data_IF_678808673401
#
_entry.id   IF_678808673401
#
_cell.length_a   1.000
_cell.length_b   1.000
_cell.length_c   1.000
_cell.angle_alpha   90.00
_cell.angle_beta   90.00
_cell.angle_gamma   90.00
#
_symmetry.space_group_name_H-M   'P 1'
#
loop_
_entity.id
_entity.type
_entity.pdbx_description
1 polymer ?
#
# COMPACT_ATOMS: atom_id res chain seq x y z
N UNK A 1 23.98 7.47 -14.47
CA UNK A 1 23.64 6.30 -14.39
C UNK A 1 23.30 5.58 -13.26
N UNK A 2 24.34 4.78 -12.97
CA UNK A 2 24.62 4.08 -11.58
C UNK A 2 23.50 4.35 -10.32
N UNK A 3 23.43 6.00 -9.70
CA UNK A 3 22.22 6.08 -8.89
C UNK A 3 20.98 5.83 -8.87
N UNK A 4 20.78 6.38 -10.18
CA UNK A 4 19.37 6.10 -11.21
C UNK A 4 18.60 4.57 -10.93
N UNK A 5 19.91 3.41 -10.89
CA UNK A 5 19.35 1.94 -11.12
C UNK A 5 19.18 1.72 -9.85
N UNK A 6 20.27 2.07 -8.62
CA UNK A 6 20.62 1.83 -7.10
C UNK A 6 18.62 2.25 -6.83
N UNK A 7 18.41 3.70 -6.93
CA UNK A 7 17.42 4.30 -5.94
C UNK A 7 16.26 3.66 -6.45
N UNK A 8 15.98 3.10 -8.24
CA UNK A 8 14.84 2.54 -8.56
C UNK A 8 14.64 0.64 -8.06
N UNK A 9 16.03 0.44 -7.94
CA UNK A 9 15.65 -0.85 -7.34
C UNK A 9 15.27 -0.70 -5.78
N UNK A 10 15.61 0.35 -4.94
CA UNK A 10 15.67 0.19 -3.62
C UNK A 10 14.01 0.70 -3.56
N UNK A 11 13.59 1.44 -4.15
CA UNK A 11 12.15 1.92 -4.48
C UNK A 11 11.52 0.72 -4.70
N UNK A 12 11.86 -0.12 -5.78
CA UNK A 12 11.26 -1.53 -6.03
C UNK A 12 10.67 -2.48 -4.61
N UNK A 13 11.58 -2.48 -3.84
CA UNK A 13 11.67 -3.39 -2.94
C UNK A 13 10.55 -2.59 -2.18
N UNK A 14 10.49 -1.16 -1.93
CA UNK A 14 9.22 -0.38 -0.74
C UNK A 14 8.33 -0.76 -1.56
N UNK A 15 7.96 -1.28 -2.70
CA UNK A 15 6.62 -1.52 -3.32
C UNK A 15 6.10 -3.11 -2.84
N UNK A 16 7.19 -3.79 -2.50
CA UNK A 16 7.06 -5.35 -1.66
C UNK A 16 6.61 -4.90 0.29
N UNK A 17 5.59 -4.36 1.03
CA UNK A 17 5.59 -4.48 1.97
C UNK A 17 4.59 -5.44 2.43
N UNK A 18 5.00 -5.61 3.96
CA UNK A 18 4.43 -6.81 4.59
C UNK A 18 2.65 -6.91 4.34
N UNK A 19 2.04 -4.93 4.33
CA UNK A 19 0.96 -5.03 3.98
C UNK A 19 0.50 -5.74 2.71
N UNK A 20 1.17 -6.21 1.50
CA UNK A 20 0.93 -6.22 0.25
C UNK A 20 0.66 -8.02 0.69
N UNK A 21 1.65 -8.14 1.21
CA UNK A 21 1.69 -9.92 1.45
C UNK A 21 0.44 -10.54 2.43
N UNK A 22 -0.11 -9.21 3.24
CA UNK A 22 -0.94 -9.63 3.81
C UNK A 22 -2.68 -9.95 3.38
N UNK A 23 -2.63 -8.95 2.40
CA UNK A 23 -4.09 -8.69 1.64
C UNK A 23 -4.20 -10.11 1.23
N UNK A 24 -2.79 -10.44 0.26
CA UNK A 24 -2.64 -11.56 -0.56
C UNK A 24 -3.27 -12.96 0.25
N UNK A 25 -2.91 -13.45 1.10
CA UNK A 25 -3.15 -14.24 2.14
C UNK A 25 -4.92 -14.11 2.75
N UNK A 26 -5.60 -12.73 2.62
CA UNK A 26 -6.87 -12.58 2.98
C UNK A 26 -7.61 -12.75 1.94
N UNK A 27 -6.93 -12.58 0.50
CA UNK A 27 -7.81 -12.69 -1.10
C UNK A 27 -7.96 -14.12 -1.10
N UNK A 28 -6.80 -14.59 -0.87
CA UNK A 28 -6.95 -16.18 -1.23
C UNK A 28 -7.87 -17.06 -0.59
N UNK A 29 -7.14 -17.07 0.81
CA UNK A 29 -8.79 -17.66 1.75
C UNK A 29 -9.90 -17.29 1.09
N UNK A 30 -10.30 -15.88 0.87
CA UNK A 30 -11.61 -15.94 0.49
C UNK A 30 -12.27 -15.80 -0.65
N UNK A 31 -11.06 -16.14 -2.16
CA UNK A 31 -11.72 -16.52 -3.64
C UNK A 31 -11.28 -17.85 -4.26
N UNK A 32 -10.41 -18.59 -2.81
CA UNK A 32 -9.60 -19.71 -4.00
C UNK A 32 -8.85 -19.85 -5.26
N UNK A 33 -8.76 -18.35 -5.14
CA UNK A 33 -7.76 -18.09 -7.01
C UNK A 33 -6.48 -18.05 -6.90
N UNK A 34 -5.86 -18.45 -7.79
CA UNK A 34 -4.34 -18.19 -8.02
C UNK A 34 -3.68 -17.26 -7.66
N UNK A 35 -3.07 -17.06 -6.84
CA UNK A 35 -1.97 -15.76 -6.06
C UNK A 35 -1.48 -15.32 -7.59
N UNK A 36 -0.68 -16.36 -8.05
CA UNK A 36 0.41 -15.82 -8.94
C UNK A 36 -0.28 -14.61 -10.00
N UNK A 37 -1.46 -14.82 -10.67
CA UNK A 37 -2.20 -14.35 -11.56
C UNK A 37 -2.96 -13.31 -10.50
N UNK A 38 -3.10 -12.85 -9.26
CA UNK A 38 -3.86 -11.90 -8.60
C UNK A 38 -2.82 -10.75 -8.40
N UNK A 39 -1.63 -11.30 -7.84
CA UNK A 39 -0.43 -10.47 -7.47
C UNK A 39 0.20 -9.70 -9.22
N UNK A 40 0.17 -10.75 -10.33
CA UNK A 40 0.16 -10.09 -11.62
C UNK A 40 -0.61 -8.74 -12.25
N UNK A 41 -2.19 -8.98 -11.94
CA UNK A 41 -2.97 -8.18 -11.98
C UNK A 41 -2.94 -7.35 -11.44
N UNK A 42 -2.98 -7.40 -10.38
CA UNK A 42 -2.77 -6.12 -9.11
C UNK A 42 -1.80 -5.27 -9.10
N UNK A 43 -0.52 -5.99 -9.79
CA UNK A 43 0.61 -4.86 -9.83
C UNK A 43 0.41 -4.07 -11.21
N UNK A 44 -0.20 -4.51 -12.43
CA UNK A 44 -0.40 -3.55 -13.77
C UNK A 44 -1.26 -2.49 -13.15
N UNK A 45 -2.38 -2.58 -12.17
CA UNK A 45 -3.39 -2.09 -12.04
C UNK A 45 -2.75 -1.52 -10.69
N UNK A 46 -1.56 -1.59 -10.07
CA UNK A 46 -1.14 -0.55 -8.90
C UNK A 46 -0.14 0.05 -9.40
N UNK A 47 0.81 -0.07 -10.79
CA UNK A 47 1.41 0.67 -11.24
C UNK A 47 0.78 2.49 -11.76
N UNK A 48 -0.27 2.62 -12.62
CA UNK A 48 -0.93 4.25 -12.80
C UNK A 48 -1.20 4.85 -11.25
N UNK A 49 -1.71 3.86 -10.03
CA UNK A 49 -1.96 4.60 -8.59
C UNK A 49 -0.91 5.55 -8.07
N UNK A 50 0.63 4.12 -8.42
CA UNK A 50 1.55 4.82 -7.89
C UNK A 50 2.05 5.94 -8.33
N UNK A 51 2.53 6.19 -9.96
CA UNK A 51 2.62 7.44 -10.97
C UNK A 51 1.75 8.56 -10.40
N UNK A 52 0.36 8.40 -9.64
CA UNK A 52 -0.76 9.45 -9.25
C UNK A 52 -0.07 9.98 -7.75
N UNK A 53 0.35 8.63 -6.68
CA UNK A 53 0.71 9.18 -5.68
C UNK A 53 2.44 9.82 -5.34
N UNK A 54 3.04 9.60 -6.56
CA UNK A 54 4.25 10.41 -6.87
C UNK A 54 4.13 11.58 -7.63
N UNK A 55 3.04 11.85 -7.99
CA UNK A 55 2.61 13.37 -8.90
C UNK A 55 2.18 13.94 -7.37
N UNK A 56 1.22 13.69 -6.73
CA UNK A 56 0.84 14.41 -5.64
C UNK A 56 1.63 14.58 -4.60
N UNK A 57 2.91 13.11 -4.37
CA UNK A 57 3.90 14.21 -3.37
C UNK A 57 4.86 15.14 -3.92
N UNK A 58 5.44 14.94 -5.49
CA UNK A 58 6.16 15.94 -6.24
C UNK A 58 5.02 17.22 -5.93
N UNK A 59 3.52 17.31 -5.71
CA UNK A 59 2.56 18.81 -6.19
C UNK A 59 2.82 19.72 -4.97
N UNK A 60 1.45 18.87 -3.94
CA UNK A 60 1.36 19.05 -2.18
C UNK A 60 2.28 18.36 -1.38
N UNK A 61 2.99 17.66 -1.56
CA UNK A 61 4.27 17.41 -0.19
C UNK A 61 3.63 16.06 0.09
N UNK A 62 4.06 15.61 1.68
CA UNK A 62 4.42 14.31 2.09
C UNK A 62 3.01 14.20 2.83
N UNK A 63 2.45 15.07 3.51
CA UNK A 63 1.13 14.76 4.13
C UNK A 63 -0.36 14.65 2.75
N UNK A 64 -0.49 15.18 1.35
CA UNK A 64 -1.04 14.76 0.54
C UNK A 64 -0.87 13.60 -0.26
N UNK A 65 0.11 12.79 -0.41
CA UNK A 65 0.96 11.93 -0.36
C UNK A 65 -0.17 10.50 0.96
N UNK A 66 1.05 11.16 1.73
CA UNK A 66 0.02 9.98 2.79
C UNK A 66 -1.66 10.13 2.71
N UNK A 67 -2.15 11.22 2.54
CA UNK A 67 -3.78 11.52 2.20
C UNK A 67 -4.69 10.71 1.43
N UNK A 68 -3.62 10.50 0.18
CA UNK A 68 -4.04 9.93 -0.75
C UNK A 68 -4.33 8.45 -0.65
N UNK A 69 -2.56 7.98 -0.27
CA UNK A 69 -2.91 6.29 0.53
C UNK A 69 -4.12 5.84 1.26
N UNK A 70 -4.24 6.79 2.40
CA UNK A 70 -5.34 6.41 2.84
C UNK A 70 -6.48 6.48 2.33
N UNK A 71 -7.15 7.16 2.10
CA UNK A 71 -8.02 7.06 0.80
C UNK A 71 -8.19 6.01 0.18
N UNK A 72 -7.02 5.20 -0.86
CA UNK A 72 -6.66 4.34 -1.56
C UNK A 72 -7.38 2.84 -0.24
N UNK A 73 -6.93 3.09 0.86
CA UNK A 73 -6.05 1.79 1.72
C UNK A 73 -8.06 2.11 2.33
N UNK A 74 -8.85 2.64 2.16
CA UNK A 74 -10.25 2.86 2.87
C UNK A 74 -11.27 2.06 1.46
N UNK A 75 -10.87 2.70 0.29
CA UNK A 75 -11.58 2.41 -0.65
C UNK A 75 -11.21 0.94 -0.84
N UNK A 76 -9.49 0.21 -0.44
CA UNK A 76 -9.57 -1.36 -1.00
C UNK A 76 -10.34 -2.26 0.01
N UNK A 77 -10.41 -1.84 1.53
CA UNK A 77 -11.30 -2.36 2.84
C UNK A 77 -12.48 -2.61 2.52
N UNK A 78 -13.06 -1.12 1.73
CA UNK A 78 -14.79 -1.19 1.18
C UNK A 78 -14.67 -2.51 0.11
N UNK A 79 -14.17 -2.59 -1.05
CA UNK A 79 -14.32 -3.26 -1.91
C UNK A 79 -13.87 -5.00 -1.21
N UNK A 80 -13.20 -5.02 -0.46
CA UNK A 80 -12.64 -6.18 0.69
C UNK A 80 -14.22 -6.78 1.02
N UNK A 81 -15.05 -5.93 1.69
CA UNK A 81 -15.99 -5.73 2.39
C UNK A 81 -17.31 -6.47 1.33
N UNK A 82 -17.60 -5.91 0.39
CA UNK A 82 -18.60 -6.63 -0.62
C UNK A 82 -17.89 -7.73 -0.77
N UNK A 83 -16.54 -8.69 -1.08
CA UNK A 83 -16.33 -9.91 -1.34
C UNK A 83 -16.54 -10.86 0.14
N UNK A 84 -16.27 -10.36 0.97
CA UNK A 84 -16.17 -11.45 2.30
C UNK A 84 -15.96 -10.46 3.62
N UNK A 85 -17.01 -10.05 4.49
CA UNK A 85 -16.94 -9.23 5.78
C UNK A 85 -15.78 -9.98 6.52
N UNK A 86 -15.39 -10.93 6.87
CA UNK A 86 -14.03 -11.16 7.60
C UNK A 86 -12.83 -10.51 6.32
N UNK A 87 -12.80 -10.72 5.73
CA UNK A 87 -11.61 -10.39 4.97
C UNK A 87 -11.48 -8.67 4.99
N UNK A 88 -12.92 -8.25 4.65
CA UNK A 88 -12.95 -6.47 4.83
C UNK A 88 -12.77 -6.45 6.12
N UNK A 89 -12.66 -6.94 7.35
CA UNK A 89 -12.53 -6.65 8.95
C UNK A 89 -10.72 -6.63 9.10
N UNK A 90 -10.41 -7.26 8.56
CA UNK A 90 -8.73 -8.01 8.55
C UNK A 90 -8.46 -6.49 7.84
N UNK A 91 -8.63 -6.00 6.70
CA UNK A 91 -7.99 -5.17 5.76
C UNK A 91 -8.31 -3.86 6.59
N UNK A 92 -9.31 -3.91 7.26
CA UNK A 92 -9.46 -2.65 8.39
C UNK A 92 -8.58 -2.55 9.08
N UNK A 93 -8.48 -3.69 9.69
CA UNK A 93 -7.36 -3.65 11.17
C UNK A 93 -5.68 -3.01 10.47
N UNK A 94 -5.37 -3.72 9.78
CA UNK A 94 -4.24 -3.68 8.96
C UNK A 94 -3.96 -1.81 8.14
N UNK A 95 -4.92 -1.46 7.92
CA UNK A 95 -4.73 -0.24 7.45
C UNK A 95 -4.82 0.46 8.03
N UNK A 96 -5.92 0.53 9.98
CA UNK A 96 -5.57 1.50 11.07
C UNK A 96 -3.66 1.37 11.26
N UNK A 97 -3.49 0.08 11.48
CA UNK A 97 -2.07 -0.31 12.12
C UNK A 97 -0.92 0.72 11.35
N UNK A 98 -1.43 0.47 9.96
CA UNK A 98 -0.33 1.18 8.95
C UNK A 98 -0.20 2.55 9.50
N UNK A 99 -1.35 3.47 9.46
CA UNK A 99 -1.71 4.49 9.54
C UNK A 99 -1.13 5.07 10.57
N UNK A 100 -1.20 4.16 11.83
CA UNK A 100 -0.71 4.84 13.29
C UNK A 100 0.78 4.30 13.19
N UNK A 101 1.20 3.33 12.63
CA UNK A 101 2.82 3.46 12.24
C UNK A 101 3.55 4.10 11.64
N UNK A 102 3.39 4.90 10.73
CA UNK A 102 3.73 5.61 9.35
C UNK A 102 3.47 7.31 10.56
N UNK A 103 2.33 7.50 11.25
CA UNK A 103 2.60 8.59 12.16
C UNK A 103 3.62 8.59 13.42
N UNK A 104 3.54 7.56 13.89
CA UNK A 104 4.83 7.26 15.01
C UNK A 104 6.09 7.19 14.39
N UNK A 105 6.34 6.77 13.26
CA UNK A 105 7.69 6.55 12.11
C UNK A 105 8.27 8.01 12.04
N UNK A 106 7.12 8.92 11.82
CA UNK A 106 7.24 10.76 11.29
C UNK A 106 7.47 11.07 12.28
N UNK A 107 7.01 10.57 13.28
CA UNK A 107 7.22 11.75 15.01
C UNK A 107 8.10 11.29 15.28
N UNK A 108 8.78 9.95 15.43
CA UNK A 108 9.97 9.63 15.84
C UNK A 108 10.89 9.75 14.92
N UNK A 109 11.06 9.96 13.90
CA UNK A 109 12.27 10.34 12.59
C UNK A 109 12.46 11.91 13.02
N UNK A 110 11.54 12.44 13.05
CA UNK A 110 11.35 14.30 13.71
C UNK A 110 12.26 14.69 14.80
N UNK A 111 12.13 13.52 15.19
CA UNK A 111 13.09 13.38 16.86
C UNK A 111 14.83 13.04 16.86
N UNK A 112 15.15 12.40 15.54
CA UNK A 112 16.73 12.14 14.94
C UNK A 112 17.25 13.20 14.53
N UNK A 113 18.19 13.68 14.93
CA UNK A 113 19.36 15.13 14.31
C UNK A 113 19.03 14.82 12.95
#
# INVERSE_FOLDING_TARGET
>A
MGNLILVSIAFALFIVCPRMAGMTHVITKATQTNIVQVAVMGTIISLPLIIVMVLTFRRYGLIAALGFCILTDIGAALLMREINLKAGLETFIIAVFVIIGVKIASFISNWLP
#
